data_IF_953589800151
#
_entry.id   IF_953589800151
#
_cell.length_a   1.000
_cell.length_b   1.000
_cell.length_c   1.000
_cell.angle_alpha   90.00
_cell.angle_beta   90.00
_cell.angle_gamma   90.00
#
_symmetry.space_group_name_H-M   'P 1'
#
loop_
_entity.id
_entity.type
_entity.pdbx_description
1 polymer ?
#
# COMPACT_ATOMS: atom_id res chain seq x y z
N UNK A 1 7.71 -24.41 2.91
CA UNK A 1 8.28 -23.42 3.91
C UNK A 1 9.61 -22.82 3.55
N UNK A 2 9.51 -21.54 3.70
CA UNK A 2 10.89 -20.56 2.93
C UNK A 2 11.73 -20.53 4.73
N UNK A 3 13.38 -20.76 4.29
CA UNK A 3 13.82 -20.26 5.36
C UNK A 3 14.06 -18.27 4.87
N UNK A 4 14.14 -17.99 6.84
CA UNK A 4 14.54 -16.43 6.61
C UNK A 4 16.04 -16.29 6.90
N UNK A 5 16.79 -15.51 6.69
CA UNK A 5 17.94 -14.72 6.94
C UNK A 5 18.24 -14.87 8.82
N UNK A 6 19.32 -15.11 8.81
CA UNK A 6 19.78 -15.19 10.58
C UNK A 6 19.21 -14.04 11.45
N UNK A 7 19.14 -12.65 10.65
CA UNK A 7 18.98 -11.26 11.45
C UNK A 7 17.46 -11.07 11.46
N UNK A 8 16.78 -11.66 10.47
CA UNK A 8 15.23 -11.59 10.78
C UNK A 8 14.85 -12.51 11.93
N UNK A 9 15.18 -13.94 11.96
CA UNK A 9 15.34 -14.72 12.68
C UNK A 9 15.23 -14.45 13.95
N UNK A 10 16.24 -13.96 14.10
CA UNK A 10 17.25 -12.89 15.32
C UNK A 10 16.07 -12.56 15.93
N UNK A 11 15.49 -11.23 15.08
CA UNK A 11 14.42 -10.18 15.11
C UNK A 11 12.89 -10.93 15.62
N UNK A 12 12.68 -11.68 14.98
CA UNK A 12 11.49 -12.43 15.19
C UNK A 12 11.41 -13.02 16.89
N UNK A 13 12.75 -13.61 17.18
CA UNK A 13 12.88 -14.11 18.39
C UNK A 13 12.72 -13.49 19.29
N UNK A 14 13.50 -12.26 18.87
CA UNK A 14 13.33 -10.80 20.07
C UNK A 14 12.13 -10.25 20.14
N UNK A 15 11.24 -10.00 19.65
CA UNK A 15 10.52 -9.68 19.44
C UNK A 15 8.86 -10.79 19.85
N UNK A 16 8.90 -11.93 19.74
CA UNK A 16 8.70 -13.04 20.64
C UNK A 16 9.16 -13.00 22.09
N UNK A 17 10.64 -13.01 22.31
CA UNK A 17 10.18 -12.50 23.90
C UNK A 17 10.01 -11.42 24.76
N UNK A 18 9.71 -10.27 23.92
CA UNK A 18 9.11 -9.16 24.58
C UNK A 18 7.56 -9.00 24.27
N UNK A 19 7.44 -9.71 23.43
CA UNK A 19 5.63 -9.90 23.45
C UNK A 19 5.14 -9.78 24.64
N UNK A 20 4.04 -9.30 25.04
CA UNK A 20 3.21 -9.37 26.67
C UNK A 20 2.85 -10.43 26.48
N UNK A 21 2.22 -10.84 25.50
CA UNK A 21 1.31 -12.12 25.79
C UNK A 21 2.35 -13.24 26.13
N UNK A 22 3.87 -13.86 25.22
CA UNK A 22 4.43 -14.58 25.93
C UNK A 22 5.11 -14.22 27.26
N UNK A 23 5.42 -13.65 27.76
CA UNK A 23 5.40 -12.85 29.20
C UNK A 23 4.32 -13.78 29.93
N UNK A 24 3.26 -14.39 29.44
CA UNK A 24 2.59 -15.18 30.29
C UNK A 24 2.30 -16.56 30.03
N UNK A 25 3.09 -16.91 29.14
CA UNK A 25 3.15 -18.30 28.41
C UNK A 25 4.42 -18.72 28.13
N UNK A 26 5.28 -19.69 29.09
CA UNK A 26 5.94 -20.57 28.43
C UNK A 26 6.69 -20.70 26.89
N UNK A 27 7.55 -19.88 26.57
CA UNK A 27 7.74 -19.88 25.22
C UNK A 27 8.63 -21.49 24.85
N UNK A 28 7.79 -22.51 23.65
CA UNK A 28 8.74 -23.82 23.85
C UNK A 28 9.72 -23.50 22.78
N UNK A 29 10.59 -24.47 22.77
CA UNK A 29 11.76 -24.48 21.65
C UNK A 29 11.44 -24.42 20.14
N UNK A 30 10.11 -25.51 19.77
CA UNK A 30 9.64 -25.92 18.38
C UNK A 30 9.22 -24.55 17.94
N UNK A 31 8.86 -23.47 19.16
CA UNK A 31 8.43 -21.63 18.55
C UNK A 31 9.56 -21.01 17.97
N UNK A 32 10.50 -20.98 18.95
CA UNK A 32 11.65 -20.51 19.23
C UNK A 32 12.06 -20.74 16.93
N UNK A 33 12.14 -22.13 17.31
CA UNK A 33 12.73 -22.85 15.94
C UNK A 33 11.82 -22.40 14.52
N UNK A 34 10.84 -21.98 14.53
CA UNK A 34 9.58 -21.77 14.08
C UNK A 34 9.98 -20.41 12.96
N UNK A 35 10.79 -19.36 14.22
CA UNK A 35 11.10 -18.02 14.11
C UNK A 35 11.96 -17.33 12.67
N UNK A 36 12.82 -18.85 12.03
CA UNK A 36 13.62 -19.21 11.81
C UNK A 36 13.19 -19.20 10.24
N UNK A 37 11.96 -19.40 9.78
CA UNK A 37 11.06 -19.99 8.92
C UNK A 37 9.29 -18.94 8.58
N UNK A 38 9.45 -18.84 7.11
CA UNK A 38 8.10 -18.17 7.28
C UNK A 38 6.88 -19.90 6.31
N UNK A 39 5.89 -19.57 6.73
CA UNK A 39 4.99 -20.83 6.78
C UNK A 39 3.87 -19.89 6.07
N UNK A 40 3.76 -20.82 4.58
CA UNK A 40 2.11 -20.09 3.64
C UNK A 40 1.23 -21.10 3.64
N UNK A 41 0.05 -21.40 4.11
CA UNK A 41 -0.92 -22.60 4.00
C UNK A 41 -1.28 -22.03 2.91
N UNK A 42 -1.90 -22.90 1.88
CA UNK A 42 -2.84 -22.66 0.56
C UNK A 42 -3.41 -23.94 0.34
N UNK A 43 -4.31 -23.27 -0.34
CA UNK A 43 -5.32 -24.74 -1.43
C UNK A 43 -4.85 -24.60 -3.04
N UNK A 44 -3.83 -24.15 -3.25
CA UNK A 44 -3.17 -23.94 -4.83
C UNK A 44 -2.37 -25.60 -4.52
N UNK A 45 -2.62 -26.22 -5.98
CA UNK A 45 -1.57 -27.13 -5.99
C UNK A 45 -0.45 -27.04 -6.09
N UNK A 46 0.43 -27.56 -6.39
CA UNK A 46 1.91 -27.77 -6.78
C UNK A 46 2.33 -27.88 -8.09
N UNK A 47 1.15 -28.06 -9.09
CA UNK A 47 1.12 -28.24 -10.35
C UNK A 47 0.57 -26.98 -11.16
N UNK A 48 0.12 -25.83 -9.94
CA UNK A 48 -0.63 -24.59 -10.39
C UNK A 48 0.65 -23.66 -10.31
N UNK A 49 1.41 -23.60 -9.13
CA UNK A 49 2.32 -22.45 -9.21
C UNK A 49 3.17 -23.31 -8.06
N UNK A 50 4.68 -22.31 -8.45
CA UNK A 50 5.42 -23.00 -7.73
C UNK A 50 5.44 -22.30 -5.99
N UNK A 51 6.28 -22.63 -5.07
CA UNK A 51 6.40 -22.38 -3.98
C UNK A 51 6.97 -20.72 -4.14
N UNK A 52 7.68 -20.54 -5.14
CA UNK A 52 8.27 -19.05 -5.14
C UNK A 52 7.14 -17.66 -5.59
N UNK A 53 6.40 -18.23 -6.30
CA UNK A 53 5.09 -17.96 -6.57
C UNK A 53 4.16 -17.80 -5.48
N UNK A 54 3.90 -18.58 -5.18
CA UNK A 54 3.30 -18.66 -3.78
C UNK A 54 3.33 -17.62 -2.83
N UNK A 55 4.97 -17.07 -2.44
CA UNK A 55 5.84 -16.32 -1.57
C UNK A 55 5.28 -14.72 -2.38
N UNK A 56 5.41 -14.78 -3.56
CA UNK A 56 5.26 -13.64 -4.41
C UNK A 56 3.76 -13.22 -4.39
N UNK A 57 3.02 -14.04 -4.44
CA UNK A 57 0.97 -14.01 -4.36
C UNK A 57 1.19 -13.73 -3.06
N UNK A 58 1.34 -14.28 -1.97
CA UNK A 58 1.47 -13.95 -0.42
C UNK A 58 1.98 -12.33 -0.26
N UNK A 59 2.69 -11.27 -0.59
CA UNK A 59 3.51 -10.11 -0.76
C UNK A 59 2.00 -9.23 -1.25
N UNK A 60 0.95 -9.93 -2.18
CA UNK A 60 -0.09 -9.00 -2.64
C UNK A 60 -0.92 -8.61 -1.46
N UNK A 61 -1.11 -9.31 -0.78
CA UNK A 61 -1.87 -9.37 0.90
C UNK A 61 -1.50 -7.85 0.95
N UNK A 62 -0.12 -7.64 1.14
CA UNK A 62 0.57 -6.93 1.82
C UNK A 62 0.12 -5.36 1.24
N UNK A 63 0.27 -5.31 -0.08
CA UNK A 63 -0.17 -4.19 -1.21
C UNK A 63 -1.97 -3.79 -1.13
N UNK A 64 -2.50 -4.71 -0.72
CA UNK A 64 -3.74 -4.59 -0.22
C UNK A 64 -4.09 -3.97 1.44
N UNK A 65 -3.11 -4.41 1.80
CA UNK A 65 -3.18 -3.71 3.58
C UNK A 65 -3.20 -2.66 3.12
N UNK A 66 -1.92 -2.02 2.59
CA UNK A 66 -1.49 -0.54 2.46
C UNK A 66 -2.92 -0.08 1.47
N UNK A 67 -3.35 -0.31 0.14
CA UNK A 67 -4.16 0.10 -0.10
C UNK A 67 -5.52 0.81 0.51
N UNK A 68 -6.23 -0.49 1.17
CA UNK A 68 -7.08 -0.22 1.97
C UNK A 68 -6.77 0.66 3.28
N UNK A 69 -5.65 0.16 4.08
CA UNK A 69 -5.04 2.10 4.84
C UNK A 69 -4.97 3.43 4.22
N UNK A 70 -4.78 3.23 2.82
CA UNK A 70 -5.16 4.30 2.39
C UNK A 70 -6.79 5.16 2.87
N UNK A 71 -7.32 4.37 2.09
CA UNK A 71 -8.64 4.21 1.85
C UNK A 71 -9.59 4.71 2.71
N UNK A 72 -9.18 3.98 3.98
CA UNK A 72 -9.96 4.01 5.44
C UNK A 72 -9.24 5.31 5.86
N UNK A 73 -8.66 5.99 5.76
CA UNK A 73 -7.62 6.83 6.43
C UNK A 73 -7.81 7.99 6.07
N UNK A 74 -7.16 7.77 4.77
CA UNK A 74 -7.14 9.00 3.48
C UNK A 74 -8.48 9.64 2.54
N UNK A 75 -8.70 8.66 2.39
CA UNK A 75 -9.85 8.98 1.09
C UNK A 75 -11.18 9.31 2.45
N UNK A 76 -11.00 8.59 3.60
CA UNK A 76 -12.14 8.82 4.79
C UNK A 76 -13.05 8.02 4.67
N UNK A 77 -13.15 7.10 3.94
CA UNK A 77 -14.08 5.74 3.81
C UNK A 77 -14.29 5.03 5.13
N UNK A 78 -14.01 5.40 6.09
CA UNK A 78 -14.07 5.34 7.86
C UNK A 78 -14.50 6.48 7.98
N UNK A 79 -15.65 7.20 8.35
CA UNK A 79 -15.92 8.67 8.91
C UNK A 79 -16.92 8.41 9.90
N UNK A 80 -17.88 9.61 10.40
CA UNK A 80 -18.80 9.44 11.11
C UNK A 80 -19.72 8.98 10.30
N UNK A 81 -20.71 8.04 10.13
CA UNK A 81 -22.31 8.31 9.56
C UNK A 81 -23.30 9.21 10.05
N UNK A 82 -23.72 10.15 9.36
CA UNK A 82 -25.07 10.52 10.28
C UNK A 82 -26.02 9.74 10.04
N UNK A 83 -27.15 9.48 11.09
CA UNK A 83 -28.50 9.25 10.82
C UNK A 83 -29.12 9.58 9.73
N UNK A 84 -29.34 8.44 8.46
CA UNK A 84 -30.09 9.19 7.37
C UNK A 84 -30.71 7.71 6.95
N UNK A 85 -31.59 7.79 5.69
CA UNK A 85 -32.46 6.99 4.62
C UNK A 85 -31.48 6.12 4.21
N UNK A 86 -31.69 4.69 4.49
CA UNK A 86 -30.98 3.62 3.75
C UNK A 86 -30.17 4.01 2.14
N UNK A 87 -31.54 4.15 1.41
CA UNK A 87 -30.91 4.56 -0.01
C UNK A 87 -29.75 5.86 0.09
N UNK A 88 -30.34 6.71 0.52
CA UNK A 88 -29.43 8.06 0.76
C UNK A 88 -27.86 7.61 1.77
N UNK A 89 -27.65 6.64 2.02
CA UNK A 89 -26.22 6.21 2.27
C UNK A 89 -25.62 4.93 1.31
N UNK A 90 -26.83 4.29 0.87
CA UNK A 90 -25.57 3.38 -0.21
C UNK A 90 -25.68 4.52 -1.31
N UNK A 91 -26.26 5.74 -1.96
CA UNK A 91 -25.83 6.36 -2.59
C UNK A 91 -24.38 7.12 -2.50
N UNK A 92 -24.50 7.72 -1.01
CA UNK A 92 -23.00 8.45 -0.62
C UNK A 92 -21.97 6.95 -0.58
N UNK A 93 -22.55 6.06 -0.32
CA UNK A 93 -20.81 4.95 -0.47
C UNK A 93 -21.04 4.34 -1.82
N UNK A 94 -21.41 4.42 -2.60
CA UNK A 94 -21.35 4.32 -3.90
C UNK A 94 -20.60 5.59 -4.82
N UNK A 95 -20.81 6.82 -3.94
CA UNK A 95 -19.60 7.53 -4.56
C UNK A 95 -18.87 7.86 -4.36
N UNK A 96 -18.53 7.94 -2.88
CA UNK A 96 -17.40 7.36 -2.66
C UNK A 96 -16.16 6.21 -2.87
N UNK A 97 -16.74 5.18 -3.27
CA UNK A 97 -16.02 3.98 -4.03
C UNK A 97 -16.14 4.44 -5.19
N UNK A 98 -16.64 5.31 -6.24
CA UNK A 98 -16.24 5.50 -7.81
C UNK A 98 -15.26 6.25 -7.54
N UNK A 99 -15.21 7.34 -6.24
CA UNK A 99 -14.03 8.70 -6.40
C UNK A 99 -12.83 7.61 -5.60
N UNK A 100 -12.93 6.88 -5.24
CA UNK A 100 -11.71 5.67 -4.31
C UNK A 100 -10.79 5.58 -5.77
N UNK A 101 -12.02 4.97 -6.94
CA UNK A 101 -11.50 3.73 -7.88
C UNK A 101 -10.91 5.07 -8.53
N UNK A 102 -10.81 5.90 -8.81
CA UNK A 102 -10.52 7.34 -9.78
C UNK A 102 -9.21 7.65 -8.87
N UNK A 103 -9.31 8.01 -7.27
CA UNK A 103 -8.17 8.38 -7.15
C UNK A 103 -7.24 7.36 -7.08
N UNK A 104 -7.18 6.00 -6.89
CA UNK A 104 -6.39 4.63 -6.98
C UNK A 104 -5.60 5.04 -8.51
N UNK A 105 -6.38 4.78 -9.46
CA UNK A 105 -6.16 4.57 -10.99
C UNK A 105 -5.01 6.07 -11.08
N UNK A 106 -5.17 7.99 -10.74
CA UNK A 106 -4.80 8.51 -11.50
C UNK A 106 -3.26 8.14 -10.04
N UNK A 107 -3.12 8.00 -8.77
CA UNK A 107 -2.27 6.88 -7.99
C UNK A 107 -1.42 6.58 -8.76
N UNK A 108 -1.93 5.73 -9.38
CA UNK A 108 -1.24 4.12 -10.20
C UNK A 108 -0.32 5.03 -11.29
N UNK A 109 -1.28 5.62 -12.15
CA UNK A 109 -0.66 6.93 -12.63
C UNK A 109 0.89 7.22 -12.97
N UNK A 110 0.51 8.48 -11.59
CA UNK A 110 1.68 9.08 -11.18
C UNK A 110 2.61 8.41 -10.70
N UNK A 111 2.86 7.11 -9.91
CA UNK A 111 3.77 5.87 -9.66
C UNK A 111 4.61 5.41 -10.59
N UNK A 112 3.67 5.03 -11.49
CA UNK A 112 4.42 4.79 -13.16
C UNK A 112 5.66 5.90 -13.82
N UNK A 113 4.57 6.73 -13.82
CA UNK A 113 5.59 8.18 -14.79
C UNK A 113 6.48 8.61 -13.89
N UNK A 114 6.46 8.90 -12.51
CA UNK A 114 7.40 8.90 -11.01
C UNK A 114 8.76 8.09 -11.32
N UNK A 115 8.44 6.90 -11.78
CA UNK A 115 9.09 5.74 -11.76
C UNK A 115 10.52 6.15 -12.92
N UNK A 116 9.51 6.09 -14.11
CA UNK A 116 9.87 6.16 -15.24
C UNK A 116 10.84 6.96 -15.79
N UNK A 117 10.42 8.70 -15.58
CA UNK A 117 10.91 9.77 -15.91
C UNK A 117 12.23 10.15 -14.81
N UNK A 118 11.97 9.68 -13.64
CA UNK A 118 13.66 10.48 -12.33
C UNK A 118 13.43 9.16 -12.05
N UNK A 119 12.95 7.80 -11.73
CA UNK A 119 13.77 6.90 -10.82
C UNK A 119 13.39 6.40 -9.51
N UNK A 120 12.29 7.59 -9.35
CA UNK A 120 11.39 7.75 -7.79
C UNK A 120 10.64 7.12 -7.60
N UNK A 121 10.84 6.50 -6.85
CA UNK A 121 9.32 5.43 -5.85
C UNK A 121 8.85 6.21 -4.62
N UNK A 122 7.48 6.20 -5.13
CA UNK A 122 6.34 7.17 -3.66
C UNK A 122 5.81 5.86 -3.33
N UNK A 123 5.41 6.25 -1.70
CA UNK A 123 4.71 5.38 -1.65
C UNK A 123 2.92 5.60 -1.95
N UNK A 124 2.16 4.27 -2.01
CA UNK A 124 1.05 4.33 -2.42
C UNK A 124 0.49 5.69 -0.46
N UNK A 125 0.72 5.89 0.45
CA UNK A 125 0.00 6.20 1.33
C UNK A 125 0.36 7.67 1.09
N UNK A 126 1.42 8.38 0.49
CA UNK A 126 2.18 9.25 0.49
C UNK A 126 1.67 10.33 -1.01
N UNK A 127 1.60 9.53 -1.55
CA UNK A 127 0.86 9.91 -3.30
C UNK A 127 -0.82 10.11 -2.89
N UNK A 128 -1.14 9.04 -1.81
CA UNK A 128 -2.91 9.55 -1.60
C UNK A 128 -3.17 10.51 -0.36
N UNK A 129 -1.94 10.71 0.38
CA UNK A 129 -2.17 12.64 0.80
C UNK A 129 -1.84 13.87 0.17
N UNK A 130 -1.14 13.20 -0.73
CA UNK A 130 -0.99 14.45 -1.95
C UNK A 130 -2.34 14.79 -2.90
N UNK A 131 -2.72 13.52 -3.15
CA UNK A 131 -4.51 14.01 -3.77
C UNK A 131 -5.07 14.56 -2.75
N UNK A 132 -5.06 13.94 -1.70
CA UNK A 132 -6.38 14.24 -0.78
C UNK A 132 -6.49 16.05 -0.64
N UNK A 133 -4.71 16.58 -0.90
CA UNK A 133 -4.98 18.32 -0.98
C UNK A 133 -5.69 18.54 -1.26
N UNK A 134 -5.93 18.28 -2.93
CA UNK A 134 -6.54 18.61 -3.54
C UNK A 134 -7.98 18.39 -4.20
N UNK A 135 -8.65 17.96 -2.97
CA UNK A 135 -10.25 17.05 -2.81
C UNK A 135 -11.25 18.30 -3.14
N UNK A 136 -10.88 19.22 -2.88
CA UNK A 136 -12.41 20.51 -2.91
C UNK A 136 -11.78 21.19 -4.37
N UNK A 137 -10.25 21.17 -4.48
CA UNK A 137 -10.31 21.89 -6.36
C UNK A 137 -10.82 20.60 -7.41
N UNK A 138 -10.42 19.50 -6.80
CA UNK A 138 -11.32 18.39 -7.58
C UNK A 138 -12.73 18.92 -7.77
N UNK A 139 -13.39 18.70 -6.84
CA UNK A 139 -14.83 18.75 -6.52
C UNK A 139 -15.33 19.82 -7.44
N UNK A 140 -14.46 21.45 -7.06
CA UNK A 140 -14.88 22.44 -8.13
C UNK A 140 -14.85 22.13 -9.57
N UNK A 141 -13.51 21.64 -10.37
CA UNK A 141 -13.63 21.25 -11.27
C UNK A 141 -14.22 20.16 -11.94
N UNK A 142 -15.03 19.32 -11.12
CA UNK A 142 -16.06 18.46 -11.86
C UNK A 142 -17.30 19.28 -11.73
N UNK A 143 -17.63 19.64 -10.69
CA UNK A 143 -18.46 20.72 -10.96
C UNK A 143 -18.56 22.15 -12.06
N UNK A 144 -17.45 22.51 -12.07
CA UNK A 144 -17.42 23.55 -13.81
C UNK A 144 -17.76 22.87 -15.02
N UNK A 145 -17.46 21.77 -14.84
CA UNK A 145 -17.43 20.61 -16.31
C UNK A 145 -16.93 21.17 -17.35
N UNK A 146 -15.39 22.18 -17.37
CA UNK A 146 -14.34 22.95 -18.15
C UNK A 146 -13.19 21.90 -18.27
N UNK A 147 -12.88 21.57 -19.30
CA UNK A 147 -11.74 20.55 -19.60
C UNK A 147 -10.33 21.50 -19.03
N UNK A 148 -10.53 22.83 -18.65
CA UNK A 148 -9.29 23.93 -18.73
C UNK A 148 -9.23 23.66 -17.19
N UNK A 149 -10.56 24.05 -16.22
CA UNK A 149 -10.02 23.55 -14.73
C UNK A 149 -9.76 22.29 -14.56
N UNK A 150 -10.09 21.01 -14.90
CA UNK A 150 -9.66 20.13 -14.80
C UNK A 150 -7.79 20.03 -15.05
N UNK A 151 -7.23 20.55 -16.54
CA UNK A 151 -6.05 20.27 -16.61
C UNK A 151 -5.09 21.12 -16.14
N UNK A 152 -5.34 22.15 -15.19
CA UNK A 152 -4.86 23.65 -14.93
C UNK A 152 -4.91 22.36 -12.88
N UNK A 153 -5.73 21.72 -12.80
CA UNK A 153 -5.52 21.00 -11.32
C UNK A 153 -4.46 19.97 -11.82
N UNK A 154 -4.74 19.26 -12.73
CA UNK A 154 -3.76 17.79 -12.93
C UNK A 154 -2.18 18.22 -13.29
N UNK A 155 -1.97 19.74 -13.84
CA UNK A 155 -0.83 20.38 -13.51
C UNK A 155 -0.29 21.09 -12.44
N UNK A 156 -1.06 20.96 -11.28
CA UNK A 156 -0.67 21.84 -10.42
C UNK A 156 -0.37 19.84 -8.89
N UNK A 157 -1.15 18.86 -9.29
CA UNK A 157 -1.20 17.76 -8.92
C UNK A 157 0.14 17.26 -9.39
N UNK A 158 0.61 17.26 -10.36
CA UNK A 158 2.03 17.05 -11.03
C UNK A 158 3.17 17.70 -10.35
N UNK A 159 2.65 18.78 -10.36
CA UNK A 159 4.23 20.06 -10.10
C UNK A 159 4.06 19.14 -7.75
N UNK A 160 2.91 19.04 -7.28
CA UNK A 160 2.98 18.54 -6.19
C UNK A 160 3.39 17.43 -6.09
N UNK A 161 3.42 16.15 -6.69
CA UNK A 161 4.08 15.09 -6.68
C UNK A 161 5.54 15.04 -7.57
N UNK A 162 5.61 15.67 -8.36
CA UNK A 162 7.37 16.12 -8.39
C UNK A 162 7.79 16.60 -7.80
N UNK A 163 7.54 17.30 -6.89
CA UNK A 163 8.30 18.18 -5.70
C UNK A 163 8.70 17.13 -4.65
N UNK A 164 8.27 16.03 -4.53
CA UNK A 164 8.80 15.01 -3.73
C UNK A 164 10.14 14.03 -4.35
N UNK A 165 9.90 14.24 -5.22
CA UNK A 165 11.48 13.46 -6.41
C UNK A 165 12.52 14.45 -6.14
N UNK A 166 12.72 15.95 -5.81
CA UNK A 166 13.55 16.52 -5.95
C UNK A 166 13.92 16.66 -4.33
N UNK A 167 13.07 15.99 -3.14
CA UNK A 167 13.55 16.12 -1.77
C UNK A 167 14.43 14.95 -1.26
N UNK A 168 15.44 13.95 -2.20
CA UNK A 168 15.84 12.43 -1.71
C UNK A 168 16.53 12.89 -2.85
N UNK A 169 17.69 12.27 -3.09
CA UNK A 169 18.91 11.61 -3.71
C UNK A 169 18.02 10.47 -4.83
N UNK A 170 18.15 10.38 -6.16
CA UNK A 170 17.62 9.67 -6.77
C UNK A 170 18.39 8.41 -6.13
N UNK A 171 17.25 7.78 -6.57
CA UNK A 171 17.42 5.71 -6.03
C UNK A 171 18.20 5.29 -7.36
N UNK A 172 19.23 4.19 -7.17
CA UNK A 172 19.61 3.88 -7.87
C UNK A 172 18.39 2.89 -8.64
N UNK A 173 18.86 2.94 -9.78
CA UNK A 173 17.44 2.39 -10.91
C UNK A 173 17.89 0.80 -10.72
N UNK A 174 17.00 0.43 -9.65
CA UNK A 174 17.19 -1.11 -9.52
C UNK A 174 15.88 -1.50 -10.24
N UNK A 175 16.37 -2.60 -11.08
CA UNK A 175 14.87 -2.90 -12.17
C UNK A 175 13.70 -3.24 -11.72
N UNK A 176 14.32 -3.40 -9.90
CA UNK A 176 13.02 -4.47 -9.05
C UNK A 176 12.13 -3.51 -8.90
N UNK A 177 10.66 -4.19 -8.77
CA UNK A 177 9.20 -3.94 -8.13
C UNK A 177 9.40 -4.17 -7.00
N UNK A 178 9.05 -2.90 -5.99
CA UNK A 178 9.72 -2.77 -4.32
C UNK A 178 8.94 -4.05 -3.65
N UNK A 179 8.20 -4.93 -4.39
CA UNK A 179 7.89 -5.75 -3.52
C UNK A 179 8.83 -6.60 -3.31
N UNK A 180 9.97 -6.97 -3.91
CA UNK A 180 11.80 -7.49 -3.90
C UNK A 180 12.08 -6.85 -2.49
N UNK A 181 11.78 -5.96 -2.41
CA UNK A 181 13.17 -5.21 -0.96
C UNK A 181 12.97 -6.57 -0.19
N UNK A 182 11.62 -6.90 0.65
CA UNK A 182 11.49 -7.51 1.43
C UNK A 182 11.71 -8.95 1.05
N UNK A 183 11.57 -9.30 -0.14
CA UNK A 183 12.45 -11.21 -0.68
C UNK A 183 14.11 -10.94 -0.79
N UNK A 184 14.96 -9.86 -1.67
CA UNK A 184 15.88 -10.11 -1.55
C UNK A 184 16.58 -9.14 -0.38
N UNK A 185 16.17 -8.51 0.36
CA UNK A 185 17.03 -8.29 1.91
C UNK A 185 17.12 -9.50 2.86
N UNK A 186 17.04 -11.01 1.82
CA UNK A 186 17.30 -12.14 2.91
C UNK A 186 17.91 -12.77 1.49
N UNK A 187 18.42 -12.51 0.98
CA UNK A 187 19.75 -13.13 0.15
C UNK A 187 20.97 -12.22 0.67
#
# INVERSE_FOLDING_TARGET
>A
MQKVPKAVGDYKRHKLKTDKQSNRNKITPQRLAFCDANCYITNISEQMMTDQDIINLYGLRWIIEILFKAWKSIAKLKGPIRSMKPARFMCMLYAQMIRILIDTKIVQYFKIELWNLFSHKISELKAFNVLATFSQAWWMALRSGTTRATHDLFDKITEAMIAFTKKRKPSKKESHNDFYIFVNSQT
#
